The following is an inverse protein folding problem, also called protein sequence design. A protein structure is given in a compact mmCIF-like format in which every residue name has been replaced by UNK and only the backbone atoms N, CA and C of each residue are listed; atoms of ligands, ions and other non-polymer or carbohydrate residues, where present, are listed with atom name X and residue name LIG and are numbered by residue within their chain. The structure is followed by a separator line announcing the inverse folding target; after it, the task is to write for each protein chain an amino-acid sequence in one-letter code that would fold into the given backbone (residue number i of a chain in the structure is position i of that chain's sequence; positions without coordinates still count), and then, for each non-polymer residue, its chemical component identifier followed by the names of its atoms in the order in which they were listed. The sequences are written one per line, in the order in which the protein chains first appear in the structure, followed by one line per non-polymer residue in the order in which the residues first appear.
data_IF_847625924537
#
_entry.id   IF_847625924537
#
_cell.length_a   1.000
_cell.length_b   1.000
_cell.length_c   1.000
_cell.angle_alpha   90.00
_cell.angle_beta   90.00
_cell.angle_gamma   90.00
#
_symmetry.space_group_name_H-M   'P 1'
#
loop_
_entity.id
_entity.type
_entity.pdbx_description
1 polymer ?
#
# COMPACT_ATOMS: atom_id res chain seq x y z
N UNK A 1 -26.78 -10.53 59.44
CA UNK A 1 -25.98 -8.97 58.87
C UNK A 1 -25.57 -10.16 57.57
N UNK A 2 -25.98 -9.97 56.24
CA UNK A 2 -25.46 -10.65 55.58
C UNK A 2 -24.60 -10.17 54.59
N UNK A 3 -23.42 -10.20 53.42
CA UNK A 3 -22.46 -9.86 52.92
C UNK A 3 -23.43 -8.95 51.63
N UNK A 4 -22.20 -8.27 51.44
CA UNK A 4 -22.33 -7.14 50.35
C UNK A 4 -21.37 -7.68 49.09
N UNK A 5 -22.25 -8.58 48.09
CA UNK A 5 -21.99 -9.30 46.98
C UNK A 5 -21.55 -8.43 46.21
N UNK A 6 -20.33 -8.96 45.74
CA UNK A 6 -19.14 -8.32 44.67
C UNK A 6 -19.82 -8.10 43.39
N UNK A 7 -20.10 -7.19 42.67
CA UNK A 7 -21.16 -6.78 41.26
C UNK A 7 -20.22 -6.43 40.20
N UNK A 8 -18.43 -6.17 40.91
CA UNK A 8 -17.60 -6.13 39.48
C UNK A 8 -17.48 -6.62 38.42
N UNK A 9 -17.59 -7.43 38.33
CA UNK A 9 -16.85 -9.24 37.63
C UNK A 9 -17.19 -8.76 36.09
N UNK A 10 -18.45 -7.90 35.79
CA UNK A 10 -19.45 -8.24 34.86
C UNK A 10 -19.17 -6.90 33.70
N UNK A 11 -18.62 -6.00 33.90
CA UNK A 11 -18.08 -5.04 33.16
C UNK A 11 -16.40 -5.13 32.12
N UNK A 12 -15.88 -5.64 32.98
CA UNK A 12 -14.60 -5.75 32.36
C UNK A 12 -14.73 -6.88 31.00
N UNK A 13 -15.27 -8.15 31.58
CA UNK A 13 -15.67 -9.28 30.34
C UNK A 13 -16.31 -9.10 29.42
N UNK A 14 -17.18 -7.81 28.92
CA UNK A 14 -17.59 -7.39 28.25
C UNK A 14 -16.68 -6.07 27.69
N UNK A 15 -16.23 -5.77 27.92
CA UNK A 15 -15.13 -4.43 27.39
C UNK A 15 -13.81 -5.80 26.73
N UNK A 16 -13.33 -6.64 27.18
CA UNK A 16 -12.82 -7.53 26.39
C UNK A 16 -13.10 -7.91 25.47
N UNK A 17 -14.12 -8.28 25.14
CA UNK A 17 -14.81 -9.42 23.90
C UNK A 17 -14.90 -8.09 23.30
N UNK A 18 -15.24 -7.16 23.30
CA UNK A 18 -15.47 -5.87 22.43
C UNK A 18 -14.22 -5.51 21.40
N UNK A 19 -12.98 -5.40 22.28
CA UNK A 19 -11.75 -4.73 21.62
C UNK A 19 -11.36 -6.18 21.00
N UNK A 20 -11.78 -7.32 21.48
CA UNK A 20 -11.14 -8.77 20.85
C UNK A 20 -11.72 -8.66 19.06
N UNK A 21 -13.62 -8.54 18.98
CA UNK A 21 -14.20 -8.12 17.98
C UNK A 21 -13.45 -6.96 17.11
N UNK A 22 -12.98 -6.16 17.41
CA UNK A 22 -12.61 -4.82 16.77
C UNK A 22 -11.45 -5.02 16.22
N UNK A 23 -10.70 -5.66 16.95
CA UNK A 23 -9.51 -6.42 16.52
C UNK A 23 -9.48 -7.42 15.37
N UNK A 24 -10.22 -7.81 15.20
CA UNK A 24 -10.38 -9.30 14.42
C UNK A 24 -10.87 -8.14 13.07
N UNK A 25 -11.90 -7.48 13.04
CA UNK A 25 -12.55 -7.15 12.09
C UNK A 25 -11.67 -6.14 11.56
N UNK A 26 -10.40 -5.14 12.10
CA UNK A 26 -9.25 -4.43 11.48
C UNK A 26 -8.27 -5.45 11.16
N UNK A 27 -8.07 -6.55 11.41
CA UNK A 27 -6.72 -7.57 10.81
C UNK A 27 -7.43 -8.39 9.50
N UNK A 28 -9.06 -7.98 9.14
CA UNK A 28 -9.77 -8.84 8.28
C UNK A 28 -9.60 -7.83 7.56
N UNK A 29 -10.07 -6.72 7.53
CA UNK A 29 -9.86 -5.40 6.45
C UNK A 29 -8.66 -4.75 5.95
N UNK A 30 -7.52 -5.21 7.04
CA UNK A 30 -6.09 -4.79 6.59
C UNK A 30 -5.72 -5.49 5.61
N UNK A 31 -5.51 -7.02 5.81
CA UNK A 31 -5.48 -8.25 5.37
C UNK A 31 -6.49 -8.43 3.75
N UNK A 32 -7.59 -8.26 3.97
CA UNK A 32 -8.59 -8.13 2.87
C UNK A 32 -7.67 -7.11 1.75
N UNK A 33 -7.60 -5.38 2.20
CA UNK A 33 -7.14 -4.70 1.39
C UNK A 33 -5.81 -4.98 0.79
N UNK A 34 -4.83 -5.23 1.57
CA UNK A 34 -4.01 -5.76 0.91
C UNK A 34 -3.74 -6.89 0.04
N UNK A 35 -4.25 -8.03 0.58
CA UNK A 35 -4.73 -9.29 -0.86
C UNK A 35 -5.63 -8.64 -1.78
N UNK A 36 -6.64 -7.13 -1.86
CA UNK A 36 -6.80 -7.01 -2.79
C UNK A 36 -6.09 -6.10 -3.92
N UNK A 37 -5.20 -5.24 -3.51
CA UNK A 37 -3.95 -4.85 -3.82
C UNK A 37 -3.15 -5.68 -4.29
N UNK A 38 -3.01 -7.15 -3.94
CA UNK A 38 -2.52 -8.06 -4.98
C UNK A 38 -3.15 -8.48 -5.93
N UNK A 39 -3.95 -8.63 -6.11
CA UNK A 39 -5.06 -9.03 -7.73
C UNK A 39 -3.84 -8.88 -8.63
N UNK A 40 -3.95 -9.75 -9.27
CA UNK A 40 -3.29 -10.20 -10.88
C UNK A 40 -3.23 -8.77 -11.50
N UNK A 41 -5.13 -8.51 -12.02
CA UNK A 41 -5.39 -7.25 -12.62
C UNK A 41 -4.61 -5.79 -12.38
N UNK A 42 -4.77 -6.06 -10.51
CA UNK A 42 -3.85 -4.27 -10.51
C UNK A 42 -2.59 -4.41 -10.63
N UNK A 43 -1.83 -5.62 -10.42
CA UNK A 43 -0.69 -5.56 -10.25
C UNK A 43 0.02 -5.45 -11.71
N UNK A 44 -0.87 -5.90 -12.53
CA UNK A 44 -0.59 -5.67 -14.41
C UNK A 44 -0.79 -4.15 -14.83
N UNK A 45 -1.68 -3.28 -14.48
CA UNK A 45 -2.52 -2.67 -14.34
C UNK A 45 -1.56 -0.89 -13.80
N UNK A 46 -0.42 -1.15 -12.54
CA UNK A 46 0.33 -0.37 -12.44
C UNK A 46 1.65 -1.29 -12.98
N UNK A 47 2.03 -2.28 -13.44
CA UNK A 47 3.10 -2.22 -14.39
C UNK A 47 3.32 -1.59 -15.60
N UNK A 48 1.95 -1.80 -16.03
CA UNK A 48 2.02 -1.34 -17.77
C UNK A 48 1.87 0.20 -17.29
N UNK A 49 0.91 0.94 -16.46
CA UNK A 49 1.01 2.37 -16.14
C UNK A 49 2.59 2.59 -16.08
N UNK A 50 3.55 2.39 -15.01
CA UNK A 50 4.79 2.26 -14.82
C UNK A 50 5.46 2.36 -16.52
N UNK A 51 5.63 1.44 -16.99
CA UNK A 51 6.21 0.95 -17.95
C UNK A 51 6.20 2.41 -19.09
N UNK A 52 4.84 2.60 -19.19
CA UNK A 52 4.54 3.80 -20.25
C UNK A 52 5.01 5.47 -19.34
N UNK A 53 5.34 5.29 -18.55
CA UNK A 53 5.68 6.58 -17.89
C UNK A 53 7.12 6.41 -17.45
N UNK A 54 7.94 5.60 -17.78
CA UNK A 54 9.47 5.66 -16.79
C UNK A 54 10.75 5.74 -17.70
N UNK A 55 10.19 5.62 -18.55
CA UNK A 55 11.38 6.35 -19.58
C UNK A 55 11.24 8.17 -19.60
N UNK A 56 10.66 8.48 -18.34
CA UNK A 56 10.87 10.56 -18.07
C UNK A 56 11.56 10.46 -17.37
N UNK A 57 11.69 9.52 -16.67
CA UNK A 57 12.90 9.38 -15.31
C UNK A 57 13.89 9.09 -15.38
N UNK A 58 14.81 9.70 -14.71
CA UNK A 58 16.30 9.50 -15.11
C UNK A 58 16.61 7.92 -14.65
N UNK A 59 18.13 7.76 -14.90
CA UNK A 59 18.61 6.57 -15.49
C UNK A 59 19.56 6.16 -13.71
N UNK A 60 20.27 7.11 -13.47
CA UNK A 60 21.43 7.41 -12.06
C UNK A 60 20.45 7.85 -10.91
N UNK A 61 20.49 6.99 -10.17
CA UNK A 61 19.98 7.34 -8.59
C UNK A 61 20.29 8.44 -8.04
N UNK A 62 21.41 9.47 -8.26
CA UNK A 62 22.15 10.09 -7.85
C UNK A 62 21.38 11.74 -8.24
N UNK A 63 20.06 11.69 -8.74
CA UNK A 63 18.92 13.01 -8.63
C UNK A 63 18.34 12.38 -7.39
N UNK A 64 19.12 13.36 -6.09
CA UNK A 64 18.58 13.24 -4.93
C UNK A 64 16.87 14.26 -4.92
N UNK A 65 16.18 12.96 -4.24
CA UNK A 65 14.93 13.19 -4.65
C UNK A 65 14.11 14.28 -3.66
N UNK A 66 15.65 14.72 -2.98
CA UNK A 66 15.64 16.47 -1.99
C UNK A 66 16.13 17.75 -2.72
N UNK A 67 16.57 17.81 -3.77
CA UNK A 67 17.15 18.55 -4.65
C UNK A 67 15.73 19.55 -5.47
N UNK A 68 15.54 20.19 -5.31
CA UNK A 68 13.87 21.24 -5.23
C UNK A 68 13.56 21.21 -6.63
N UNK A 69 14.47 20.95 -7.63
CA UNK A 69 14.07 20.81 -9.09
C UNK A 69 13.62 19.93 -10.18
N UNK A 70 12.64 19.37 -9.79
CA UNK A 70 12.58 17.90 -10.84
C UNK A 70 11.05 18.80 -11.62
N UNK A 71 11.36 18.04 -12.78
CA UNK A 71 10.42 18.01 -13.84
C UNK A 71 9.08 18.11 -13.30
N UNK A 72 8.12 18.95 -13.97
CA UNK A 72 6.51 18.92 -13.56
C UNK A 72 5.73 17.98 -13.91
N UNK A 73 6.21 17.18 -14.65
CA UNK A 73 6.16 16.14 -15.41
C UNK A 73 5.88 14.70 -14.24
N UNK A 74 7.40 14.93 -13.39
CA UNK A 74 7.40 13.54 -12.67
C UNK A 74 6.18 13.65 -10.90
N UNK A 75 5.39 14.90 -10.94
CA UNK A 75 4.54 15.23 -10.09
C UNK A 75 3.35 14.91 -10.84
N UNK A 76 2.86 15.67 -11.88
CA UNK A 76 2.28 14.43 -12.72
C UNK A 76 1.82 13.29 -12.81
N UNK A 77 3.19 12.51 -13.08
CA UNK A 77 3.35 11.11 -13.07
C UNK A 77 2.52 9.96 -11.40
N UNK A 78 3.21 11.54 -10.75
CA UNK A 78 2.81 10.93 -9.22
C UNK A 78 1.10 10.63 -8.98
N UNK A 79 0.82 11.51 -9.33
CA UNK A 79 -0.95 12.21 -9.03
C UNK A 79 -1.13 10.93 -10.12
N UNK A 80 -0.97 10.36 -10.67
CA UNK A 80 -1.48 10.09 -11.64
C UNK A 80 -1.31 8.47 -11.00
N UNK A 81 -0.25 7.84 -10.93
CA UNK A 81 0.16 6.83 -9.75
C UNK A 81 -0.72 6.72 -8.45
N UNK A 82 -0.81 8.17 -7.53
CA UNK A 82 -1.45 7.91 -6.52
C UNK A 82 -3.26 7.62 -6.72
N UNK A 83 -3.96 7.75 -7.80
CA UNK A 83 -5.16 7.47 -8.66
C UNK A 83 -5.76 6.07 -8.44
N UNK A 84 -4.20 5.78 -9.13
CA UNK A 84 -4.74 4.03 -8.99
C UNK A 84 -5.23 3.63 -8.01
N UNK A 85 -4.41 3.46 -6.71
CA UNK A 85 -4.47 3.39 -5.58
C UNK A 85 -5.54 3.71 -5.04
N UNK A 86 -5.60 5.38 -4.90
CA UNK A 86 -7.28 5.74 -4.30
C UNK A 86 -8.21 5.11 -4.61
N UNK A 87 -8.27 4.95 -5.83
CA UNK A 87 -9.55 3.66 -6.94
C UNK A 87 -9.76 2.72 -6.74
N UNK A 88 -8.32 1.96 -6.46
CA UNK A 88 -8.09 0.73 -5.90
C UNK A 88 -8.83 0.45 -4.45
N UNK A 89 -8.61 0.89 -4.01
CA UNK A 89 -8.87 1.03 -2.30
C UNK A 89 -10.38 1.79 -2.34
N UNK A 90 -10.80 2.84 -3.02
CA UNK A 90 -12.47 3.09 -2.64
C UNK A 90 -12.96 1.76 -3.56
N UNK A 91 -12.50 0.66 -4.61
CA UNK A 91 -13.42 0.09 -4.68
C UNK A 91 -13.45 -1.18 -3.55
N UNK A 92 -12.55 -1.35 -3.06
CA UNK A 92 -12.64 -2.14 -1.57
C UNK A 92 -13.41 -1.83 -1.00
N UNK A 93 -13.46 -0.57 -0.73
CA UNK A 93 -14.58 -0.25 0.40
C UNK A 93 -15.97 -0.31 0.08
N UNK A 94 -16.29 0.52 -1.70
CA UNK A 94 -17.43 0.00 -1.76
C UNK A 94 -17.96 -1.66 -1.38
N UNK A 95 -17.24 -2.48 -2.12
CA UNK A 95 -17.69 -3.91 -2.10
C UNK A 95 -17.69 -4.34 -0.91
N UNK A 96 -17.23 -3.73 0.38
CA UNK A 96 -16.89 -4.20 1.71
C UNK A 96 -18.21 -3.57 2.23
N UNK A 97 -18.81 -1.92 2.01
CA UNK A 97 -19.46 -1.33 2.29
C UNK A 97 -19.55 -1.21 3.81
N UNK A 98 -17.64 -0.33 3.20
CA UNK A 98 -16.88 0.29 4.61
C UNK A 98 -17.30 1.69 4.33
N UNK A 99 -17.03 2.41 5.01
CA UNK A 99 -17.05 4.06 4.82
C UNK A 99 -15.52 4.18 5.14
N UNK A 100 -15.41 5.29 4.39
CA UNK A 100 -13.84 5.63 4.70
C UNK A 100 -13.00 6.16 5.77
N UNK A 101 -13.92 6.98 6.65
CA UNK A 101 -13.34 7.21 8.32
C UNK A 101 -13.72 5.96 9.28
N UNK A 102 -14.47 4.82 8.95
CA UNK A 102 -14.54 3.77 9.78
C UNK A 102 -13.32 2.89 9.33
N UNK A 103 -13.19 2.72 8.08
CA UNK A 103 -11.82 1.86 7.53
C UNK A 103 -10.36 2.76 8.33
N UNK A 104 -10.43 4.08 8.47
CA UNK A 104 -8.97 4.66 8.82
C UNK A 104 -8.97 4.26 10.54
N UNK A 105 -9.97 4.26 11.07
CA UNK A 105 -9.95 3.54 12.67
C UNK A 105 -9.45 2.52 12.57
N UNK A 106 -10.29 1.35 11.53
CA UNK A 106 -9.50 -0.46 11.70
C UNK A 106 -8.29 0.13 11.29
N UNK A 107 -7.56 0.43 10.10
CA UNK A 107 -5.99 0.71 10.07
C UNK A 107 -5.55 1.11 10.98
N UNK A 108 -5.59 2.51 11.73
CA UNK A 108 -4.98 2.80 13.06
C UNK A 108 -4.87 1.93 14.11
N UNK A 109 -5.73 1.00 14.49
CA UNK A 109 -6.02 0.19 15.38
C UNK A 109 -4.98 -1.13 15.32
N UNK A 110 -4.84 -1.67 13.51
CA UNK A 110 -4.21 -2.93 13.07
C UNK A 110 -2.56 -2.23 13.11
N UNK A 111 -2.51 -1.21 12.88
CA UNK A 111 -1.07 -0.46 13.24
C UNK A 111 -0.87 -0.80 14.19
N UNK A 112 -1.19 0.02 15.38
CA UNK A 112 -0.62 0.01 16.78
C UNK A 112 -1.05 -1.19 17.52
N UNK A 113 -1.69 -1.87 17.31
CA UNK A 113 -1.43 -3.26 17.44
C UNK A 113 -0.31 -4.07 17.40
N UNK A 114 0.72 -3.81 16.73
CA UNK A 114 2.17 -3.97 16.30
C UNK A 114 2.19 -5.76 15.54
N UNK A 115 0.71 -5.49 14.65
CA UNK A 115 0.89 -6.73 13.90
C UNK A 115 1.56 -5.96 12.49
N UNK A 116 2.68 -6.42 12.79
CA UNK A 116 3.73 -5.73 11.74
C UNK A 116 3.41 -7.06 10.50
N UNK A 117 2.72 -6.51 9.24
CA UNK A 117 2.98 -7.27 8.40
C UNK A 117 4.86 -7.98 7.91
N UNK A 118 4.61 -9.18 8.38
CA UNK A 118 5.67 -10.31 8.78
C UNK A 118 5.34 -11.18 7.47
N UNK A 119 6.01 -10.64 6.38
CA UNK A 119 6.02 -11.87 5.32
C UNK A 119 6.49 -11.03 3.83
N UNK A 120 7.43 -11.24 2.93
CA UNK A 120 8.11 -11.11 1.89
C UNK A 120 6.94 -10.52 0.91
N UNK A 121 5.93 -11.17 0.67
CA UNK A 121 4.63 -10.79 0.04
C UNK A 121 4.29 -9.83 0.19
N UNK A 122 3.76 -9.29 1.17
CA UNK A 122 2.82 -8.14 1.57
C UNK A 122 3.74 -6.76 1.37
N UNK A 123 5.45 -7.39 1.66
CA UNK A 123 6.37 -5.71 1.61
C UNK A 123 6.00 -5.37 0.13
N UNK A 124 6.29 -6.24 -1.18
CA UNK A 124 6.35 -5.69 -2.29
C UNK A 124 4.93 -4.71 -2.71
N UNK A 125 4.00 -4.82 -1.85
CA UNK A 125 2.36 -4.19 -2.03
C UNK A 125 2.40 -3.09 -1.15
N UNK A 126 3.27 -3.37 0.03
CA UNK A 126 3.43 -2.25 0.92
C UNK A 126 4.48 -0.91 0.46
N UNK A 127 5.54 -1.73 -0.48
CA UNK A 127 6.26 -0.62 -0.96
C UNK A 127 5.36 0.14 -2.26
N UNK A 128 4.94 -0.80 -2.66
CA UNK A 128 3.85 0.32 -4.14
C UNK A 128 3.00 0.81 -3.59
N UNK A 129 2.25 0.75 -2.14
CA UNK A 129 1.32 1.69 -1.70
C UNK A 129 1.97 3.08 -0.81
N UNK A 130 3.46 2.71 -0.68
CA UNK A 130 4.24 4.14 0.03
C UNK A 130 4.69 4.52 -1.12
N UNK A 131 4.64 4.25 -1.72
CA UNK A 131 4.97 5.03 -2.88
C UNK A 131 3.98 5.69 -3.67
N UNK A 132 3.15 5.31 -3.58
CA UNK A 132 1.28 6.15 -3.51
C UNK A 132 1.56 7.26 -2.90
N UNK A 133 1.50 7.69 -1.90
CA UNK A 133 2.29 8.97 -1.12
C UNK A 133 3.02 9.29 -0.82
N UNK A 134 4.23 9.06 -0.97
CA UNK A 134 6.00 9.42 -0.64
C UNK A 134 6.55 9.59 -1.91
N UNK A 135 6.33 11.29 -2.43
CA UNK A 135 7.20 11.27 -3.44
C UNK A 135 8.19 10.90 -4.04
N UNK A 136 8.95 11.25 -3.16
CA UNK A 136 10.64 10.21 -3.00
C UNK A 136 10.46 8.78 -3.20
N UNK A 137 9.83 8.16 -2.42
CA UNK A 137 9.39 6.74 -3.05
C UNK A 137 9.38 6.40 -4.30
N UNK A 138 8.29 6.65 -5.04
CA UNK A 138 7.84 7.11 -6.08
C UNK A 138 9.23 7.26 -7.09
N UNK A 139 9.78 8.26 -6.69
CA UNK A 139 10.79 8.59 -7.88
C UNK A 139 11.96 7.56 -8.03
N UNK A 140 12.48 6.83 -6.72
CA UNK A 140 13.43 5.97 -6.70
C UNK A 140 12.57 4.57 -7.56
N UNK A 141 11.19 4.21 -7.30
CA UNK A 141 10.51 3.34 -7.61
C UNK A 141 10.61 3.50 -9.63
N UNK A 142 9.84 5.06 -9.90
CA UNK A 142 10.30 4.94 -11.46
C UNK A 142 11.57 4.94 -12.29
N UNK A 143 12.61 5.35 -10.83
CA UNK A 143 13.87 5.35 -11.81
C UNK A 143 14.25 3.67 -11.74
N UNK A 144 14.01 2.95 -10.69
CA UNK A 144 13.91 1.26 -10.60
C UNK A 144 13.29 0.86 -12.07
N UNK A 145 12.35 0.97 -12.41
CA UNK A 145 11.37 0.40 -13.36
C UNK A 145 12.01 0.85 -14.88
N UNK A 146 12.41 2.26 -14.81
CA UNK A 146 12.99 2.44 -16.01
C UNK A 146 14.56 1.32 -16.28
N UNK A 147 15.25 1.23 -15.63
CA UNK A 147 16.29 0.20 -15.26
C UNK A 147 16.34 -0.73 -15.46
N UNK A 148 15.23 -1.60 -15.18
CA UNK A 148 14.28 -2.56 -15.73
C UNK A 148 14.35 -3.24 -16.85
N UNK A 149 13.83 -2.19 -17.47
CA UNK A 149 12.98 -1.68 -19.11
C UNK A 149 14.55 -1.70 -20.71
N UNK A 150 15.42 -0.80 -19.72
CA UNK A 150 16.58 -0.56 -20.24
C UNK A 150 17.56 -2.77 -20.04
N UNK A 151 17.23 -2.63 -19.08
CA UNK A 151 17.91 -3.93 -18.94
C UNK A 151 17.08 -5.11 -19.85
N UNK A 152 16.11 -5.36 -20.01
CA UNK A 152 15.04 -5.91 -20.53
C UNK A 152 15.35 -6.07 -22.05
N UNK A 153 15.56 -4.46 -22.84
CA UNK A 153 15.03 -4.97 -24.14
C UNK A 153 16.56 -4.75 -24.61
N UNK A 154 17.75 -4.59 -23.46
CA UNK A 154 19.31 -4.52 -24.36
C UNK A 154 19.46 -6.55 -24.00
N UNK A 155 18.83 -7.22 -23.11
CA UNK A 155 19.12 -8.47 -22.75
C UNK A 155 18.18 -9.03 -24.41
N UNK A 156 16.79 -8.59 -24.90
CA UNK A 156 16.19 -9.45 -25.75
C UNK A 156 17.15 -8.79 -27.17
N UNK A 157 17.78 -7.69 -27.14
CA UNK A 157 17.85 -7.57 -28.30
C UNK A 157 19.44 -8.21 -28.90
N UNK A 158 19.88 -8.64 -28.02
CA UNK A 158 20.99 -9.49 -27.77
C UNK A 158 21.06 -11.13 -28.21
N UNK A 159 20.19 -11.01 -27.92
CA UNK A 159 19.53 -12.60 -27.47
C UNK A 159 19.08 -13.04 -28.77
N UNK A 160 18.73 -12.12 -29.88
CA UNK A 160 17.73 -12.04 -31.20
C UNK A 160 19.08 -12.45 -32.49
N UNK A 161 20.16 -11.25 -32.01
CA UNK A 161 21.74 -11.65 -32.68
C UNK A 161 23.00 -12.89 -32.64
N UNK A 162 21.82 -13.94 -32.28
CA UNK A 162 22.61 -15.50 -32.52
C UNK A 162 21.44 -16.10 -32.78
#
# INVERSE_FOLDING_TARGET
MEGAGCSSSSSCVARDAAEAEEEAEAELHMRGLLQWLREESFVTAIAEWSWDWCLEFPREKFQDPSRPEHSLRFTEAHLGYRQLFESRAEQYLQLHGLHTDAFLRLAVEFLDARRVVRGSDDEDVLEGLIASESYPTFFLYMCSVRRRREWAEKTMCSATAL
#
